data_IF_490382173436
#
_entry.id   IF_490382173436
#
_cell.length_a   1.000
_cell.length_b   1.000
_cell.length_c   1.000
_cell.angle_alpha   90.00
_cell.angle_beta   90.00
_cell.angle_gamma   90.00
#
_symmetry.space_group_name_H-M   'P 1'
#
loop_
_entity.id
_entity.type
_entity.pdbx_description
1 polymer ?
#
# COMPACT_ATOMS: atom_id res chain seq x y z
N UNK A 1 -6.41 -2.24 -7.40
CA UNK A 1 -5.92 -2.57 -6.06
C UNK A 1 -6.31 -4.70 -6.42
N UNK A 2 -5.60 -5.55 -5.86
CA UNK A 2 -6.03 -6.80 -6.34
C UNK A 2 -6.32 -6.96 -4.91
N UNK A 3 -7.27 -8.28 -4.10
CA UNK A 3 -7.11 -8.78 -2.95
C UNK A 3 -5.99 -9.07 -2.64
N UNK A 4 -5.68 -10.18 -3.16
CA UNK A 4 -3.44 -10.72 -2.86
C UNK A 4 -2.75 -9.96 -2.75
N UNK A 5 -2.82 -8.55 -3.16
CA UNK A 5 -1.97 -7.45 -2.51
C UNK A 5 -1.43 -7.05 -1.78
N UNK A 6 -3.39 -7.14 -1.39
CA UNK A 6 -4.12 -6.29 0.23
C UNK A 6 -3.57 -7.17 0.85
N UNK A 7 -3.49 -8.62 1.02
CA UNK A 7 -3.48 -9.46 1.93
C UNK A 7 -2.22 -9.95 2.48
N UNK A 8 -0.99 -9.55 1.25
CA UNK A 8 0.55 -9.43 1.48
C UNK A 8 1.20 -8.09 2.41
N UNK A 9 0.26 -7.31 1.85
CA UNK A 9 0.43 -5.80 2.72
C UNK A 9 0.51 -5.83 3.76
N UNK A 10 -0.68 -6.26 4.55
CA UNK A 10 -1.31 -6.52 5.79
C UNK A 10 -0.05 -7.40 6.79
N UNK A 11 0.09 -8.22 6.38
CA UNK A 11 1.27 -8.97 6.76
C UNK A 11 2.69 -8.38 6.97
N UNK A 12 3.10 -7.99 5.77
CA UNK A 12 4.67 -7.20 5.71
C UNK A 12 4.71 -5.77 5.82
N UNK A 13 3.61 -4.80 6.11
CA UNK A 13 3.42 -4.33 6.44
C UNK A 13 3.22 -2.87 5.25
N UNK A 14 3.22 -1.70 5.22
CA UNK A 14 3.25 -0.54 3.88
C UNK A 14 1.71 -0.52 3.45
N UNK A 15 1.02 -1.09 3.59
CA UNK A 15 -0.58 -0.73 3.00
C UNK A 15 -1.14 -0.25 3.70
N UNK A 16 -2.47 -0.68 3.12
CA UNK A 16 -3.82 0.99 3.94
C UNK A 16 -4.16 0.13 4.70
N UNK A 17 -4.79 1.11 5.75
CA UNK A 17 -5.24 0.52 7.41
C UNK A 17 -6.41 -0.57 6.99
N UNK A 18 -6.67 -1.60 7.78
CA UNK A 18 -7.52 -2.55 7.71
C UNK A 18 -7.98 -3.14 8.92
N UNK A 19 -9.43 -2.92 8.94
CA UNK A 19 -10.35 -3.19 10.25
C UNK A 19 -10.36 -4.98 10.34
N UNK A 20 -10.06 -5.47 11.02
CA UNK A 20 -10.55 -6.94 11.62
C UNK A 20 -11.89 -7.20 12.24
N UNK A 21 -12.52 -7.81 11.76
CA UNK A 21 -14.10 -8.81 12.35
C UNK A 21 -14.08 -10.02 11.89
N UNK A 22 -13.02 -10.82 13.38
CA UNK A 22 -13.42 -12.13 13.51
C UNK A 22 -12.28 -13.01 12.46
N UNK A 23 -13.08 -13.53 11.88
CA UNK A 23 -12.04 -13.89 10.61
C UNK A 23 -12.25 -13.10 9.28
N UNK A 24 -13.00 -11.80 9.11
CA UNK A 24 -12.99 -11.13 8.40
C UNK A 24 -11.91 -10.25 8.17
N UNK A 25 -11.21 -9.84 7.37
CA UNK A 25 -10.58 -8.53 7.27
C UNK A 25 -11.44 -7.50 5.82
N UNK A 26 -11.47 -6.51 6.54
CA UNK A 26 -12.51 -5.17 5.42
C UNK A 26 -11.01 -4.07 5.20
N UNK A 27 -11.17 -3.45 4.43
CA UNK A 27 -10.66 -1.98 3.92
C UNK A 27 -11.83 -0.80 4.00
N UNK A 28 -12.01 0.29 4.83
CA UNK A 28 -12.72 0.98 4.59
C UNK A 28 -12.33 1.87 2.99
N UNK A 29 -13.22 2.10 2.11
CA UNK A 29 -13.17 2.97 0.81
C UNK A 29 -11.68 4.25 1.15
N UNK A 30 -12.16 5.06 2.03
CA UNK A 30 -11.77 6.14 2.43
C UNK A 30 -10.44 6.10 3.41
N UNK A 31 -9.83 4.84 3.28
CA UNK A 31 -7.74 4.29 3.82
C UNK A 31 -7.62 3.76 2.53
N UNK A 32 -8.32 3.11 1.37
CA UNK A 32 -7.64 2.68 0.41
C UNK A 32 -7.48 4.18 -0.25
N UNK A 33 -8.49 4.89 -0.46
CA UNK A 33 -8.22 6.34 -1.35
C UNK A 33 -6.85 7.18 -0.75
N UNK A 34 -6.85 7.69 0.46
CA UNK A 34 -5.74 8.09 1.59
C UNK A 34 -4.52 7.53 1.36
N UNK A 35 -4.91 6.11 1.42
CA UNK A 35 -3.27 5.41 0.91
C UNK A 35 -2.54 5.86 -0.48
N UNK A 36 -3.75 5.19 -1.72
CA UNK A 36 -3.29 5.64 -2.68
C UNK A 36 -2.61 6.73 -3.05
N UNK A 37 -3.85 8.36 -2.52
CA UNK A 37 -2.98 9.59 -2.55
C UNK A 37 -1.98 9.57 -2.32
N UNK A 38 -1.31 9.01 -1.28
CA UNK A 38 -0.01 9.35 -0.73
C UNK A 38 0.77 8.87 -1.12
N UNK A 39 0.83 7.79 -2.50
CA UNK A 39 1.53 7.02 -3.38
C UNK A 39 1.13 7.10 -4.77
N UNK A 40 0.88 8.19 -5.05
CA UNK A 40 0.41 8.28 -6.21
C UNK A 40 1.40 9.27 -7.02
N UNK A 41 2.35 8.40 -8.34
CA UNK A 41 3.20 9.20 -8.74
C UNK A 41 2.27 9.28 -10.33
N UNK A 42 2.51 10.50 -10.99
CA UNK A 42 2.32 10.75 -12.44
C UNK A 42 2.66 9.62 -13.47
N UNK A 43 4.12 9.22 -13.22
CA UNK A 43 5.27 8.35 -13.79
C UNK A 43 5.35 7.37 -13.03
N UNK A 44 6.14 6.03 -13.71
CA UNK A 44 7.18 5.19 -13.17
C UNK A 44 8.65 5.47 -13.49
N UNK A 45 8.49 6.91 -14.05
CA UNK A 45 10.22 6.90 -14.29
C UNK A 45 10.48 8.66 -13.35
N UNK A 46 9.31 8.70 -12.56
CA UNK A 46 9.22 9.88 -11.71
C UNK A 46 10.69 9.52 -10.69
N UNK A 47 11.84 10.06 -10.82
CA UNK A 47 12.39 10.61 -9.83
C UNK A 47 12.43 9.68 -8.02
N UNK A 48 11.20 10.60 -7.67
CA UNK A 48 10.65 10.30 -6.80
C UNK A 48 9.82 9.26 -6.45
N UNK A 49 9.10 9.09 -7.14
CA UNK A 49 9.30 7.01 -7.31
C UNK A 49 10.08 6.03 -7.53
N UNK A 50 10.63 6.52 -8.02
CA UNK A 50 12.29 5.69 -7.88
C UNK A 50 12.93 5.79 -6.30
N UNK A 51 13.42 7.00 -6.27
CA UNK A 51 13.86 7.11 -4.87
C UNK A 51 13.13 6.14 -3.79
N UNK A 52 11.38 6.66 -3.92
CA UNK A 52 10.89 5.48 -2.72
C UNK A 52 11.04 3.82 -2.95
N UNK A 53 11.21 3.88 -4.28
CA UNK A 53 11.39 1.95 -4.44
C UNK A 53 12.50 1.71 -4.08
N UNK A 54 13.69 2.62 -4.16
CA UNK A 54 14.43 2.30 -3.95
C UNK A 54 15.10 2.05 -2.34
N UNK A 55 14.18 3.19 -1.51
CA UNK A 55 14.14 2.91 -0.28
C UNK A 55 13.78 1.61 0.17
N UNK A 56 12.76 1.53 -0.06
CA UNK A 56 11.90 0.38 -0.14
C UNK A 56 12.90 -1.29 -0.15
N UNK A 57 13.77 -1.11 -1.20
CA UNK A 57 14.50 -2.25 -1.81
C UNK A 57 15.76 -2.60 -0.42
N UNK A 58 15.98 -1.49 -0.09
CA UNK A 58 17.29 -1.26 1.13
C UNK A 58 16.99 -1.24 2.77
N UNK A 59 15.50 -1.26 3.20
CA UNK A 59 15.17 -1.84 4.17
C UNK A 59 14.35 -3.30 4.22
N UNK A 60 14.71 -4.35 3.35
CA UNK A 60 14.46 -5.47 3.39
C UNK A 60 16.02 -6.70 3.67
#
# INVERSE_FOLDING_TARGET
LSPRTLEKQRVIGGGPRFRKFGRRVMYAVADLDAWAAERSFESTSDPEYAEQHLADSRAR
#
